data_IF_983571821623
#
_entry.id   IF_983571821623
#
_cell.length_a   1.000
_cell.length_b   1.000
_cell.length_c   1.000
_cell.angle_alpha   90.00
_cell.angle_beta   90.00
_cell.angle_gamma   90.00
#
_symmetry.space_group_name_H-M   'P 1'
#
loop_
_entity.id
_entity.type
_entity.pdbx_description
1 polymer ?
#
# COMPACT_ATOMS: atom_id res chain seq x y z
N UNK A 1 19.76 19.02 8.18
CA UNK A 1 18.57 18.89 9.08
C UNK A 1 18.71 17.68 9.01
N UNK A 2 18.64 17.11 10.86
CA UNK A 2 18.38 15.26 10.76
C UNK A 2 17.13 15.32 10.89
N UNK A 3 16.43 14.91 9.77
CA UNK A 3 14.96 14.45 9.46
C UNK A 3 14.76 13.54 10.94
N UNK A 4 14.17 14.00 12.14
CA UNK A 4 13.38 13.15 13.06
C UNK A 4 12.39 12.26 12.47
N UNK A 5 12.80 10.95 11.82
CA UNK A 5 11.44 10.01 11.27
C UNK A 5 10.52 9.52 12.24
N UNK A 6 10.81 9.75 13.31
CA UNK A 6 9.88 9.23 14.52
C UNK A 6 8.30 10.34 14.52
N UNK A 7 8.97 12.03 14.06
CA UNK A 7 8.12 12.80 14.95
C UNK A 7 6.94 12.86 13.53
N UNK A 8 7.52 12.47 12.00
CA UNK A 8 6.96 12.06 11.04
C UNK A 8 5.99 10.95 11.02
N UNK A 9 5.61 10.09 12.27
CA UNK A 9 5.02 8.61 12.15
C UNK A 9 3.42 9.41 12.63
N UNK A 10 2.45 8.61 12.11
CA UNK A 10 1.08 8.70 12.62
C UNK A 10 1.10 8.49 13.94
N UNK A 11 0.32 8.69 15.19
CA UNK A 11 0.40 8.51 16.82
C UNK A 11 -0.07 7.17 16.52
N UNK A 12 -0.79 6.12 15.93
CA UNK A 12 -0.78 4.50 16.15
C UNK A 12 0.68 4.14 15.99
N UNK A 13 1.26 4.66 14.91
CA UNK A 13 3.06 4.22 14.36
C UNK A 13 3.62 4.20 15.20
N UNK A 14 3.76 5.79 16.35
CA UNK A 14 4.21 6.49 16.99
C UNK A 14 4.61 5.26 17.92
N UNK A 15 3.66 4.89 18.89
CA UNK A 15 3.29 3.79 19.92
C UNK A 15 3.90 2.83 19.37
N UNK A 16 3.67 2.03 18.27
CA UNK A 16 3.95 0.60 17.88
C UNK A 16 6.01 0.72 18.40
N UNK A 17 6.40 1.94 17.50
CA UNK A 17 7.79 1.85 17.54
C UNK A 17 8.25 2.54 18.80
N UNK A 18 7.35 3.09 19.91
CA UNK A 18 8.29 3.42 21.14
C UNK A 18 8.21 1.39 21.42
N UNK A 19 7.21 0.93 21.88
CA UNK A 19 7.33 -0.31 22.38
C UNK A 19 8.57 -0.86 21.45
N UNK A 20 8.59 -1.06 20.04
CA UNK A 20 9.65 -2.15 19.44
C UNK A 20 10.96 -1.09 20.46
N UNK A 21 10.81 0.07 20.38
CA UNK A 21 12.61 0.73 20.64
C UNK A 21 12.89 0.17 21.75
N UNK A 22 11.63 0.01 23.43
CA UNK A 22 11.98 -0.41 24.56
C UNK A 22 12.30 -2.21 24.24
N UNK A 23 11.80 -2.92 24.09
CA UNK A 23 11.47 -4.47 23.64
C UNK A 23 12.52 -4.93 22.99
N UNK A 24 13.51 -3.99 21.80
CA UNK A 24 15.18 -4.11 21.12
C UNK A 24 16.55 -3.16 22.00
N UNK A 25 15.89 -2.27 23.18
CA UNK A 25 16.76 -1.00 23.06
C UNK A 25 17.37 -0.43 22.59
N UNK A 26 16.52 -0.10 21.95
CA UNK A 26 17.11 0.87 20.26
C UNK A 26 16.94 2.29 20.38
N UNK A 27 17.27 2.99 20.04
CA UNK A 27 16.77 4.46 20.16
C UNK A 27 15.68 4.77 19.12
N UNK A 28 15.01 5.68 19.63
CA UNK A 28 13.40 6.03 19.00
C UNK A 28 13.55 5.98 17.37
N UNK A 29 14.54 6.77 16.97
CA UNK A 29 14.99 7.20 15.58
C UNK A 29 15.46 5.80 14.98
N UNK A 30 15.93 5.15 15.46
CA UNK A 30 16.64 3.73 15.01
C UNK A 30 15.50 2.64 14.94
N UNK A 31 14.76 2.70 15.65
CA UNK A 31 13.15 2.09 15.65
C UNK A 31 11.94 2.52 14.48
N UNK A 32 12.37 3.94 14.47
CA UNK A 32 11.79 4.66 13.44
C UNK A 32 11.98 4.13 12.05
N UNK A 33 13.13 4.09 12.17
CA UNK A 33 13.98 4.05 10.63
C UNK A 33 13.87 2.11 10.05
N UNK A 34 13.91 1.07 10.92
CA UNK A 34 13.72 -0.02 10.95
C UNK A 34 12.08 -0.61 10.87
N UNK A 35 11.47 -0.04 11.44
CA UNK A 35 9.44 0.15 11.62
C UNK A 35 9.61 0.31 9.75
N UNK A 36 9.81 1.49 9.38
CA UNK A 36 9.86 2.57 7.88
C UNK A 36 10.03 1.35 6.57
N UNK A 37 11.50 0.90 6.83
CA UNK A 37 12.15 0.08 6.12
C UNK A 37 11.44 -1.33 6.03
N UNK A 38 10.38 -1.87 7.00
CA UNK A 38 9.84 -3.17 7.46
C UNK A 38 8.61 -2.88 6.76
N UNK A 39 7.64 -1.58 7.22
CA UNK A 39 6.58 -1.35 6.28
C UNK A 39 7.11 -1.41 4.72
N UNK A 40 7.72 -0.59 4.08
CA UNK A 40 8.33 -0.83 2.81
C UNK A 40 8.52 -1.93 2.37
N UNK A 41 9.03 -3.28 2.41
CA UNK A 41 9.01 -4.32 2.26
C UNK A 41 8.06 -4.98 2.10
N UNK A 42 6.82 -4.94 3.01
CA UNK A 42 5.92 -5.33 2.88
C UNK A 42 4.85 -4.94 1.90
N UNK A 43 4.60 -3.71 2.01
CA UNK A 43 3.92 -3.26 0.53
C UNK A 43 4.61 -3.89 -0.49
N UNK A 44 5.74 -4.07 -0.67
CA UNK A 44 6.45 -4.79 -1.91
C UNK A 44 5.75 -5.91 -1.82
N UNK A 45 5.94 -6.98 -1.07
CA UNK A 45 5.35 -8.27 -0.95
C UNK A 45 3.90 -8.24 -1.45
N UNK A 46 2.96 -7.04 -0.43
CA UNK A 46 1.58 -7.06 -0.95
C UNK A 46 1.26 -6.50 -2.20
N UNK A 47 2.33 -5.96 -3.21
CA UNK A 47 2.13 -5.83 -4.44
C UNK A 47 2.49 -6.98 -5.67
N UNK A 48 3.76 -7.65 -4.94
CA UNK A 48 4.30 -9.07 -5.90
C UNK A 48 2.84 -9.62 -5.74
N UNK A 49 1.82 -9.90 -4.50
CA UNK A 49 1.08 -10.84 -4.58
C UNK A 49 -0.15 -10.26 -4.95
N UNK A 50 -0.40 -9.12 -5.37
CA UNK A 50 -1.59 -8.74 -6.16
C UNK A 50 -1.41 -8.46 -7.93
N UNK A 51 0.18 -8.54 -7.94
CA UNK A 51 0.20 -9.22 -9.40
C UNK A 51 0.21 -10.27 -10.19
N UNK A 52 0.53 -11.74 -9.08
CA UNK A 52 0.09 -12.98 -8.26
C UNK A 52 -1.42 -13.56 -8.91
N UNK A 53 -2.03 -12.51 -8.42
CA UNK A 53 -3.47 -13.10 -9.09
C UNK A 53 -3.42 -12.81 -10.29
N UNK A 54 -4.28 -13.85 -11.11
CA UNK A 54 -4.23 -14.06 -13.06
C UNK A 54 -4.85 -12.27 -12.96
N UNK A 55 -4.82 -12.00 -13.88
CA UNK A 55 -5.30 -10.65 -14.53
C UNK A 55 -6.64 -10.94 -14.68
N UNK A 56 -7.97 -10.18 -13.88
CA UNK A 56 -9.19 -10.17 -14.12
C UNK A 56 -9.49 -10.78 -16.14
N UNK A 57 -10.00 -11.87 -16.43
CA UNK A 57 -10.45 -11.73 -17.60
C UNK A 57 -11.55 -11.18 -18.42
N UNK A 58 -11.32 -9.83 -18.35
CA UNK A 58 -12.35 -8.86 -19.48
C UNK A 58 -12.98 -10.09 -20.64
N UNK A 59 -13.90 -10.77 -19.83
CA UNK A 59 -15.08 -11.82 -21.22
C UNK A 59 -15.64 -10.44 -21.91
N UNK A 60 -14.89 -10.29 -22.88
CA UNK A 60 -15.68 -9.61 -24.26
C UNK A 60 -16.68 -10.36 -24.44
N UNK A 61 -17.75 -9.71 -23.82
CA UNK A 61 -19.53 -10.17 -23.83
C UNK A 61 -19.67 -9.51 -25.71
N UNK A 62 -19.00 -10.73 -26.59
CA UNK A 62 -19.70 -10.53 -27.81
C UNK A 62 -21.29 -11.21 -28.27
N UNK A 63 -21.68 -10.11 -28.03
CA UNK A 63 -23.47 -10.22 -28.48
C UNK A 63 -23.91 -8.83 -27.39
N UNK A 64 -24.53 -7.82 -28.05
CA UNK A 64 -25.45 -6.81 -27.73
C UNK A 64 -25.41 -6.04 -28.29
N UNK A 65 -25.97 -6.05 -30.19
CA UNK A 65 -26.65 -4.41 -30.42
C UNK A 65 -27.24 -3.64 -29.81
N UNK A 66 -27.00 -2.21 -29.33
CA UNK A 66 -27.83 -1.21 -29.71
C UNK A 66 -27.12 -0.21 -30.16
N UNK A 67 -28.30 0.13 -30.81
CA UNK A 67 -28.57 1.44 -31.45
C UNK A 67 -29.81 1.70 -32.75
N UNK A 68 -31.28 1.25 -32.38
CA UNK A 68 -32.11 2.14 -32.77
C UNK A 68 -31.86 3.39 -33.35
N UNK A 69 -32.01 3.89 -34.31
CA UNK A 69 -31.92 4.96 -35.06
C UNK A 69 -31.51 5.60 -36.18
N UNK A 70 -32.69 5.18 -37.03
CA UNK A 70 -32.32 6.18 -38.71
C UNK A 70 -33.95 6.40 -39.00
N UNK A 71 -34.48 7.18 -38.01
CA UNK A 71 -35.41 7.80 -39.13
C UNK A 71 -35.40 9.34 -39.17
N UNK A 72 -34.55 9.78 -40.80
CA UNK A 72 -34.30 11.03 -40.53
C UNK A 72 -34.49 10.75 -42.49
N UNK A 73 -35.54 11.80 -42.91
CA UNK A 73 -35.75 12.09 -44.15
C UNK A 73 -36.22 11.12 -45.21
#
# INVERSE_FOLDING_TARGET
MLENYFDCLDVGAQEEVRQLAVDLGWSLQKAAMEYLKTSKSLAVVSSVERMKRKAPVLEMVRGGTPKKGLDSA
#
